data_IF_760875412230
#
_entry.id   IF_760875412230
#
_cell.length_a   1.000
_cell.length_b   1.000
_cell.length_c   1.000
_cell.angle_alpha   90.00
_cell.angle_beta   90.00
_cell.angle_gamma   90.00
#
_symmetry.space_group_name_H-M   'P 1'
#
loop_
_entity.id
_entity.type
_entity.pdbx_description
1 polymer ?
#
# COMPACT_ATOMS: atom_id res chain seq x y z
N UNK A 1 6.94 -29.91 -23.21
CA UNK A 1 8.39 -29.31 -23.12
C UNK A 1 8.46 -27.52 -23.73
N UNK A 2 7.70 -27.08 -24.72
CA UNK A 2 7.69 -25.72 -24.94
C UNK A 2 7.28 -25.20 -24.23
N UNK A 3 5.59 -25.21 -23.46
CA UNK A 3 5.10 -24.69 -22.03
C UNK A 3 6.28 -23.90 -20.78
N UNK A 4 6.85 -25.49 -20.45
CA UNK A 4 7.74 -25.28 -19.23
C UNK A 4 9.01 -24.32 -19.72
N UNK A 5 9.50 -24.56 -20.50
CA UNK A 5 10.58 -23.98 -21.33
C UNK A 5 10.22 -22.09 -21.12
N UNK A 6 8.96 -21.72 -21.47
CA UNK A 6 8.30 -20.57 -21.28
C UNK A 6 9.01 -20.24 -20.05
N UNK A 7 7.64 -21.14 -19.24
CA UNK A 7 7.04 -20.90 -17.96
C UNK A 7 8.41 -20.93 -16.64
N UNK A 8 9.24 -21.69 -17.14
CA UNK A 8 10.57 -21.46 -15.93
C UNK A 8 10.95 -20.14 -15.74
N UNK A 9 10.41 -19.49 -17.58
CA UNK A 9 11.02 -17.70 -16.74
C UNK A 9 10.11 -16.77 -16.39
N UNK A 10 8.79 -17.19 -17.07
CA UNK A 10 8.05 -16.27 -16.50
C UNK A 10 7.47 -16.11 -15.61
N UNK A 11 7.05 -17.57 -14.97
CA UNK A 11 6.57 -17.46 -13.45
C UNK A 11 7.67 -16.91 -12.70
N UNK A 12 9.33 -17.64 -12.55
CA UNK A 12 9.85 -16.24 -11.64
C UNK A 12 9.83 -15.05 -11.63
N UNK A 13 10.01 -14.71 -12.84
CA UNK A 13 10.19 -13.58 -13.38
C UNK A 13 8.95 -12.91 -12.34
N UNK A 14 7.55 -13.35 -12.52
CA UNK A 14 6.49 -12.96 -12.37
C UNK A 14 6.85 -12.77 -10.49
N UNK A 15 6.65 -13.96 -10.28
CA UNK A 15 7.13 -14.12 -9.14
C UNK A 15 8.23 -13.35 -8.26
N UNK A 16 9.08 -13.24 -8.71
CA UNK A 16 10.03 -11.77 -7.96
C UNK A 16 9.44 -10.41 -8.12
N UNK A 17 9.10 -10.45 -9.66
CA UNK A 17 8.39 -8.93 -9.34
C UNK A 17 7.41 -8.65 -8.09
N UNK A 18 7.01 -9.10 -8.43
CA UNK A 18 5.68 -9.41 -6.96
C UNK A 18 6.34 -9.12 -6.00
N UNK A 19 6.84 -10.00 -5.28
CA UNK A 19 7.77 -10.02 -4.09
C UNK A 19 8.81 -8.48 -3.97
N UNK A 20 9.56 -8.17 -4.67
CA UNK A 20 9.53 -6.72 -4.87
C UNK A 20 8.90 -5.80 -4.55
N UNK A 21 7.74 -5.81 -5.26
CA UNK A 21 6.59 -5.20 -5.21
C UNK A 21 6.51 -4.53 -3.81
N UNK A 22 6.34 -5.64 -3.02
CA UNK A 22 5.77 -5.78 -1.73
C UNK A 22 6.71 -5.08 -0.63
N UNK A 23 8.05 -5.88 -0.93
CA UNK A 23 9.73 -5.34 -0.06
C UNK A 23 10.50 -4.06 -0.43
N UNK A 24 9.97 -3.38 -1.47
CA UNK A 24 10.32 -2.27 -2.06
C UNK A 24 9.09 -0.91 -0.56
N UNK A 25 7.91 -1.33 -0.27
CA UNK A 25 6.80 -0.55 0.13
C UNK A 25 6.03 0.33 -1.29
N UNK A 26 6.46 -0.30 -1.97
CA UNK A 26 5.40 0.63 -3.28
C UNK A 26 4.02 0.54 -3.16
N UNK A 27 3.27 -1.03 -2.86
CA UNK A 27 1.85 -0.45 -2.42
C UNK A 27 1.52 0.20 -1.33
N UNK A 28 2.00 0.47 -0.03
CA UNK A 28 1.59 1.42 0.93
C UNK A 28 1.84 3.09 0.11
N UNK A 29 2.52 3.21 -0.69
CA UNK A 29 2.80 4.47 -1.57
C UNK A 29 1.31 4.83 -2.11
N UNK A 30 1.31 3.81 -3.59
CA UNK A 30 0.45 3.87 -4.59
C UNK A 30 -1.20 3.46 -4.33
N UNK A 31 -1.32 2.70 -3.00
CA UNK A 31 -2.52 2.20 -2.88
C UNK A 31 -3.32 2.99 -1.54
N UNK A 32 -2.87 3.89 -0.69
CA UNK A 32 -2.32 4.55 0.21
C UNK A 32 -2.95 3.35 1.53
N UNK A 33 -2.63 2.45 1.77
CA UNK A 33 -2.77 1.82 2.46
C UNK A 33 -1.69 2.05 4.17
N UNK A 34 -2.47 1.98 4.85
CA UNK A 34 -1.08 2.68 6.28
C UNK A 34 -0.35 0.81 6.50
N UNK A 35 1.10 1.58 6.55
CA UNK A 35 1.83 0.24 7.35
C UNK A 35 0.99 0.01 8.80
N UNK A 36 1.79 -0.77 9.27
CA UNK A 36 1.72 -1.28 10.69
C UNK A 36 2.01 -0.33 12.05
N UNK A 37 3.02 0.69 12.02
CA UNK A 37 2.95 1.69 12.59
C UNK A 37 2.11 3.05 12.28
N UNK A 38 1.53 3.34 10.94
CA UNK A 38 0.94 4.48 9.79
C UNK A 38 -0.44 4.54 10.75
N UNK A 39 -1.07 3.81 11.10
CA UNK A 39 -2.48 3.66 11.18
C UNK A 39 -2.78 4.43 12.61
N UNK A 40 -2.08 5.20 13.59
CA UNK A 40 -1.93 6.03 14.89
C UNK A 40 -0.61 6.83 14.65
N UNK A 41 -0.44 8.75 15.01
CA UNK A 41 0.53 9.04 15.13
C UNK A 41 0.52 9.14 16.87
N UNK A 42 1.87 9.66 17.23
CA UNK A 42 2.11 10.00 18.41
C UNK A 42 1.02 11.10 19.30
N UNK A 43 0.41 11.91 18.11
CA UNK A 43 -0.46 12.58 18.82
C UNK A 43 -2.31 12.38 18.46
N UNK A 44 -2.30 11.76 17.68
CA UNK A 44 -3.55 10.85 17.31
C UNK A 44 -3.61 9.43 17.41
N UNK A 45 -4.63 9.40 18.97
CA UNK A 45 -4.73 7.67 19.02
C UNK A 45 -6.39 7.27 18.33
N UNK A 46 -6.97 8.42 18.12
CA UNK A 46 -8.06 7.99 17.48
C UNK A 46 -8.38 7.26 16.13
N UNK A 47 -9.59 6.79 15.53
CA UNK A 47 -9.45 5.93 14.75
C UNK A 47 -9.61 7.37 13.53
N UNK A 48 -8.96 7.31 12.55
CA UNK A 48 -9.58 8.41 11.22
C UNK A 48 -10.57 7.72 10.37
N UNK A 49 -11.48 8.25 11.00
CA UNK A 49 -12.82 8.13 10.53
C UNK A 49 -13.40 9.22 9.39
N UNK A 50 -13.40 8.99 8.12
CA UNK A 50 -14.23 10.50 7.05
C UNK A 50 -15.52 10.47 7.73
N UNK A 51 -16.06 11.65 8.01
CA UNK A 51 -16.83 12.24 8.40
C UNK A 51 -18.03 12.79 7.10
N UNK A 52 -17.05 13.65 6.32
CA UNK A 52 -17.77 14.51 5.26
C UNK A 52 -17.73 13.80 3.74
N UNK A 53 -18.58 13.34 3.41
CA UNK A 53 -18.65 13.08 2.18
C UNK A 53 -17.68 14.20 0.95
N UNK A 54 -18.42 15.71 0.92
CA UNK A 54 -18.16 16.78 0.39
C UNK A 54 -16.46 16.44 0.21
N UNK A 55 -15.91 16.96 1.63
CA UNK A 55 -14.84 17.20 2.32
C UNK A 55 -13.97 15.51 2.37
N UNK A 56 -13.52 14.59 1.69
CA UNK A 56 -13.20 13.67 1.98
C UNK A 56 -12.01 13.50 1.76
N UNK A 57 -11.23 14.30 0.34
CA UNK A 57 -9.90 14.70 0.35
C UNK A 57 -9.05 15.19 1.27
N UNK A 58 -9.86 16.55 1.69
CA UNK A 58 -9.12 17.31 2.70
C UNK A 58 -9.10 16.74 4.17
N UNK A 59 -10.30 16.19 4.15
CA UNK A 59 -10.25 15.16 5.75
C UNK A 59 -8.88 14.01 5.78
N UNK A 60 -8.65 13.28 4.77
CA UNK A 60 -7.79 12.59 4.12
C UNK A 60 -6.63 13.04 4.70
N UNK A 61 -6.46 14.28 3.63
CA UNK A 61 -5.15 14.98 4.32
C UNK A 61 -4.70 15.46 5.42
N UNK A 62 -5.93 15.86 6.30
CA UNK A 62 -5.81 15.98 7.65
C UNK A 62 -5.43 14.81 8.60
N UNK A 63 -6.05 13.72 8.18
CA UNK A 63 -5.90 12.63 8.92
C UNK A 63 -4.37 11.83 9.09
N UNK A 64 -3.78 12.35 7.74
CA UNK A 64 -2.74 11.29 7.35
C UNK A 64 -1.76 12.44 7.17
N UNK A 65 -1.81 13.62 7.95
CA UNK A 65 -0.74 14.64 8.44
C UNK A 65 0.44 14.24 9.79
N UNK A 66 1.56 14.06 9.16
CA UNK A 66 2.53 13.01 10.19
C UNK A 66 2.84 12.49 10.15
N UNK A 67 2.74 11.38 9.43
CA UNK A 67 2.78 10.03 8.66
C UNK A 67 3.93 9.88 8.12
#
# INVERSE_FOLDING_TARGET
>A
LRYWLIHIVTIPCIFVTGLLFVKTGLPYKLFGTPRSDQYFTTLRQQIPLINDRFQVTQELDYLTEGL
#
